data_IF_276598810778
#
_entry.id   IF_276598810778
#
_cell.length_a   1.000
_cell.length_b   1.000
_cell.length_c   1.000
_cell.angle_alpha   90.00
_cell.angle_beta   90.00
_cell.angle_gamma   90.00
#
_symmetry.space_group_name_H-M   'P 1'
#
loop_
_entity.id
_entity.type
_entity.pdbx_description
1 polymer ?
#
# COMPACT_ATOMS: atom_id res chain seq x y z
N UNK A 1 31.72 6.22 12.00
CA UNK A 1 31.54 6.34 10.53
C UNK A 1 29.98 5.75 10.89
N UNK A 2 28.70 6.36 10.61
CA UNK A 2 27.46 6.47 10.32
C UNK A 2 27.25 5.50 8.84
N UNK A 3 27.01 4.05 8.82
CA UNK A 3 26.74 3.28 7.84
C UNK A 3 25.25 4.51 7.32
N UNK A 4 25.19 4.49 5.96
CA UNK A 4 24.10 5.43 5.15
C UNK A 4 23.23 4.43 4.48
N UNK A 5 22.24 4.37 5.66
CA UNK A 5 21.31 3.16 5.18
C UNK A 5 20.31 3.64 3.79
N UNK A 6 20.54 3.68 2.83
CA UNK A 6 19.74 3.65 1.97
C UNK A 6 18.34 2.51 1.83
N UNK A 7 17.19 3.35 1.52
CA UNK A 7 15.95 3.09 1.55
C UNK A 7 15.58 2.04 0.34
N UNK A 8 15.44 0.59 0.76
CA UNK A 8 14.66 0.40 -0.52
C UNK A 8 13.64 0.58 -1.02
N UNK A 9 13.86 1.09 -2.51
CA UNK A 9 13.11 1.63 -3.31
C UNK A 9 12.87 0.75 -4.51
N UNK A 10 11.50 0.55 -4.83
CA UNK A 10 11.29 -0.09 -6.20
C UNK A 10 11.15 1.01 -7.40
N UNK A 11 11.83 1.12 -7.81
CA UNK A 11 10.48 2.29 -8.89
C UNK A 11 9.99 1.63 -10.20
N UNK A 12 8.85 1.27 -9.55
CA UNK A 12 8.55 0.34 -10.35
C UNK A 12 8.08 1.07 -11.68
N UNK A 13 7.68 1.84 -11.98
CA UNK A 13 7.33 2.77 -13.70
C UNK A 13 8.35 2.45 -14.59
N UNK A 14 9.82 2.17 -14.26
CA UNK A 14 10.99 1.65 -15.15
C UNK A 14 11.30 0.93 -14.80
N UNK A 15 10.90 -0.49 -13.68
CA UNK A 15 10.58 -2.04 -13.71
C UNK A 15 10.42 -2.09 -14.37
N UNK A 16 8.79 -1.87 -14.71
CA UNK A 16 7.95 -2.31 -15.66
C UNK A 16 8.10 -2.12 -17.18
N UNK A 17 8.91 -0.89 -17.38
CA UNK A 17 9.22 -0.58 -18.82
C UNK A 17 10.42 -0.88 -19.44
N UNK A 18 11.39 -1.53 -18.07
CA UNK A 18 12.98 -2.42 -18.36
C UNK A 18 11.87 -3.66 -18.92
N UNK A 19 10.94 -4.38 -18.21
CA UNK A 19 10.70 -5.89 -18.52
C UNK A 19 9.49 -6.33 -19.61
N UNK A 20 8.40 -4.72 -20.10
CA UNK A 20 7.46 -4.98 -20.59
C UNK A 20 7.88 -4.00 -21.97
N UNK A 21 8.31 -3.09 -21.45
CA UNK A 21 8.56 -2.01 -22.77
C UNK A 21 7.41 -0.66 -22.28
N UNK A 22 7.31 0.30 -22.91
CA UNK A 22 6.50 1.19 -22.33
C UNK A 22 4.85 1.23 -22.61
N UNK A 23 3.94 1.81 -21.43
CA UNK A 23 2.74 1.85 -22.05
C UNK A 23 2.45 1.21 -20.16
N UNK A 24 3.00 1.87 -19.03
CA UNK A 24 2.59 1.61 -17.81
C UNK A 24 2.65 3.06 -17.35
N UNK A 25 1.91 3.54 -16.51
CA UNK A 25 1.53 4.68 -15.89
C UNK A 25 1.61 4.06 -14.10
N UNK A 26 2.58 4.54 -13.46
CA UNK A 26 2.70 4.17 -11.77
C UNK A 26 1.88 5.68 -11.01
N UNK A 27 0.95 5.90 -10.09
CA UNK A 27 0.90 6.68 -9.25
C UNK A 27 0.70 6.61 -8.27
N UNK A 28 1.48 7.29 -7.11
CA UNK A 28 1.56 6.80 -5.65
C UNK A 28 1.00 7.70 -5.22
N UNK A 29 -0.92 7.02 -4.90
CA UNK A 29 -1.41 7.76 -3.68
C UNK A 29 -0.97 8.24 -2.79
N UNK A 30 0.08 8.02 -1.65
CA UNK A 30 0.66 8.27 -0.83
C UNK A 30 0.69 10.23 -0.48
N UNK A 31 1.00 10.86 -1.55
CA UNK A 31 0.79 12.21 -1.47
C UNK A 31 0.09 12.62 -2.43
N UNK A 32 0.45 14.06 -2.48
CA UNK A 32 -0.03 14.58 -4.03
C UNK A 32 0.96 14.71 -4.93
N UNK A 33 0.35 14.33 -6.00
CA UNK A 33 1.73 14.13 -7.30
C UNK A 33 2.33 15.30 -7.50
N UNK A 34 2.86 16.57 -6.63
CA UNK A 34 3.43 17.43 -6.74
C UNK A 34 4.40 17.68 -5.81
N UNK A 35 4.37 16.62 -4.74
CA UNK A 35 5.46 16.02 -4.05
C UNK A 35 6.61 15.58 -4.56
N UNK A 36 7.71 15.90 -4.29
CA UNK A 36 8.68 15.33 -5.20
C UNK A 36 9.78 15.16 -4.23
N UNK A 37 9.42 15.33 -3.04
CA UNK A 37 10.00 14.56 -1.72
C UNK A 37 9.97 13.14 -1.23
N UNK A 38 10.87 12.42 -0.75
CA UNK A 38 10.98 11.64 -0.56
C UNK A 38 9.59 10.76 0.00
N UNK A 39 9.03 11.53 0.69
CA UNK A 39 7.46 11.69 0.96
C UNK A 39 5.96 10.89 0.39
N UNK A 40 6.41 10.95 -1.31
CA UNK A 40 5.98 10.23 -2.21
C UNK A 40 6.25 8.75 -2.57
N UNK A 41 6.94 8.25 -1.05
CA UNK A 41 7.14 6.94 -1.15
C UNK A 41 6.35 6.17 0.02
N UNK A 42 5.39 5.03 -0.85
CA UNK A 42 4.56 4.36 -0.01
C UNK A 42 4.30 3.17 -0.27
N UNK A 43 4.56 2.20 0.57
CA UNK A 43 4.05 1.03 0.34
C UNK A 43 2.82 0.10 -0.38
N UNK A 44 2.02 1.25 -1.45
CA UNK A 44 1.14 0.91 -1.66
C UNK A 44 1.14 1.90 -3.16
N UNK A 45 1.33 1.30 -4.38
CA UNK A 45 0.88 1.72 -6.33
C UNK A 45 -0.71 1.69 -6.63
N UNK A 46 -0.99 2.42 -7.41
CA UNK A 46 -1.99 2.19 -8.54
C UNK A 46 -1.06 2.43 -10.25
N UNK A 47 -1.51 1.56 -10.77
CA UNK A 47 -1.17 2.09 -12.30
C UNK A 47 -2.15 1.52 -13.58
N UNK A 48 -2.14 2.86 -14.24
CA UNK A 48 -2.38 2.44 -15.20
C UNK A 48 -1.79 2.02 -16.41
N UNK A 49 -2.25 0.85 -17.04
CA UNK A 49 -1.12 -0.15 -17.98
C UNK A 49 -1.94 -0.15 -19.69
N UNK A 50 -1.03 -0.15 -20.47
CA UNK A 50 -2.01 -1.31 -21.78
C UNK A 50 -2.60 -2.34 -21.32
N UNK A 51 -3.87 -2.58 -22.14
CA UNK A 51 -4.26 -4.71 -21.81
C UNK A 51 -3.32 -5.15 -22.04
N UNK A 52 -2.51 -4.85 -22.89
CA UNK A 52 -1.66 -6.03 -23.16
C UNK A 52 -0.48 -6.35 -22.00
N UNK A 53 -0.26 -5.49 -21.02
CA UNK A 53 0.67 -5.69 -20.03
C UNK A 53 -0.11 -6.35 -18.82
N UNK A 54 -1.74 -6.20 -18.40
CA UNK A 54 -2.14 -6.17 -17.17
C UNK A 54 -2.06 -7.50 -17.19
N UNK A 55 -2.17 -8.15 -18.18
CA UNK A 55 -2.67 -9.73 -18.28
C UNK A 55 -1.97 -10.45 -18.05
N UNK A 56 -0.49 -9.70 -17.88
CA UNK A 56 0.62 -10.43 -17.75
C UNK A 56 1.16 -10.29 -16.18
N UNK A 57 0.27 -10.03 -15.50
CA UNK A 57 0.75 -9.13 -14.04
C UNK A 57 0.27 -9.89 -13.19
N UNK A 58 -1.27 -10.32 -13.96
CA UNK A 58 -2.27 -10.76 -13.25
C UNK A 58 -1.81 -12.39 -12.43
N UNK A 59 -2.08 -12.44 -10.81
CA UNK A 59 -1.63 -12.80 -10.22
C UNK A 59 -1.75 -14.50 -9.78
N UNK A 60 -1.11 -15.31 -10.64
CA UNK A 60 -0.87 -16.95 -9.70
C UNK A 60 0.67 -17.12 -9.94
N UNK A 61 1.61 -16.00 -9.17
CA UNK A 61 3.13 -16.86 -9.53
C UNK A 61 3.71 -15.32 -8.72
N UNK A 62 5.21 -16.18 -8.64
CA UNK A 62 6.31 -14.79 -7.97
C UNK A 62 6.73 -13.98 -8.74
N UNK A 63 6.55 -12.34 -8.84
CA UNK A 63 6.32 -11.22 -9.03
C UNK A 63 7.96 -11.26 -9.13
N UNK A 64 8.41 -10.71 -10.57
CA UNK A 64 9.87 -10.69 -11.00
C UNK A 64 10.57 -9.57 -10.38
N UNK A 65 9.78 -8.91 -9.40
CA UNK A 65 10.41 -7.54 -8.70
C UNK A 65 10.65 -7.87 -7.20
N UNK A 66 11.84 -7.77 -6.82
CA UNK A 66 12.49 -8.01 -5.24
C UNK A 66 11.45 -6.75 -4.50
N UNK A 67 10.72 -7.26 -3.60
CA UNK A 67 10.04 -6.18 -2.74
C UNK A 67 8.67 -6.00 -3.10
N UNK A 68 8.29 -6.35 -4.18
CA UNK A 68 7.04 -6.48 -4.30
C UNK A 68 6.15 -8.09 -3.96
N UNK A 69 4.86 -7.71 -2.91
CA UNK A 69 4.58 -9.19 -2.41
C UNK A 69 3.00 -9.50 -3.24
N UNK A 70 2.31 -8.29 -3.31
CA UNK A 70 0.64 -8.60 -4.11
C UNK A 70 0.70 -7.23 -5.34
N UNK A 71 0.38 -8.05 -6.52
CA UNK A 71 -0.31 -7.58 -7.65
C UNK A 71 -1.52 -7.98 -7.77
N UNK A 72 -2.16 -7.09 -7.46
CA UNK A 72 -3.68 -7.23 -7.81
C UNK A 72 -4.68 -6.42 -8.97
N UNK A 73 -5.04 -7.39 -9.82
CA UNK A 73 -6.14 -6.73 -10.99
C UNK A 73 -6.80 -5.59 -10.27
N UNK A 74 -7.59 -4.45 -10.52
CA UNK A 74 -8.49 -3.94 -10.27
C UNK A 74 -9.72 -4.57 -9.64
N UNK A 75 -10.34 -5.73 -10.66
CA UNK A 75 -11.30 -6.46 -9.91
C UNK A 75 -11.12 -6.91 -8.51
N UNK A 76 -9.36 -7.69 -8.52
CA UNK A 76 -9.11 -8.40 -7.63
C UNK A 76 -8.72 -7.34 -6.10
N UNK A 77 -8.55 -5.78 -6.65
CA UNK A 77 -8.13 -4.93 -5.65
C UNK A 77 -9.22 -4.44 -4.72
N UNK A 78 -10.43 -3.96 -5.66
CA UNK A 78 -12.22 -4.10 -5.56
C UNK A 78 -12.73 -4.94 -4.12
N UNK A 79 -12.29 -6.31 -4.71
CA UNK A 79 -12.96 -7.05 -4.24
C UNK A 79 -12.19 -7.64 -3.06
N UNK A 80 -10.66 -7.53 -2.39
CA UNK A 80 -10.09 -7.67 -1.40
C UNK A 80 -9.81 -6.64 -0.59
N UNK A 81 -9.51 -5.54 -1.15
CA UNK A 81 -9.49 -4.56 -0.14
C UNK A 81 -10.31 -3.22 -0.42
N UNK A 82 -11.40 -3.51 -1.07
CA UNK A 82 -12.64 -2.48 -0.85
C UNK A 82 -12.37 -1.51 -1.46
N UNK A 83 -11.34 -1.24 -2.16
CA UNK A 83 -11.85 0.01 -3.26
C UNK A 83 -12.78 0.42 -4.50
N UNK A 84 -12.60 1.37 -4.51
CA UNK A 84 -13.76 1.89 -5.57
C UNK A 84 -13.00 1.88 -6.90
N UNK A 85 -13.59 0.91 -7.75
CA UNK A 85 -12.98 0.42 -9.07
C UNK A 85 -12.55 1.64 -10.14
N UNK A 86 -13.63 2.70 -10.17
CA UNK A 86 -13.50 3.83 -10.62
C UNK A 86 -12.28 4.58 -10.37
N UNK A 87 -11.82 4.32 -9.27
CA UNK A 87 -10.53 5.49 -8.79
C UNK A 87 -9.23 4.95 -8.92
N UNK A 88 -9.43 3.94 -9.32
CA UNK A 88 -8.01 2.95 -9.02
C UNK A 88 -7.49 2.52 -10.67
N UNK A 89 -6.19 2.59 -11.08
CA UNK A 89 -5.40 2.24 -12.45
C UNK A 89 -6.04 0.27 -12.84
N UNK A 90 -5.21 0.07 -13.64
CA UNK A 90 -5.38 -1.74 -13.93
C UNK A 90 -4.75 -2.82 -13.21
N UNK A 91 -3.96 -2.25 -12.01
CA UNK A 91 -2.73 -3.11 -11.06
C UNK A 91 -2.54 -2.18 -9.91
N UNK A 92 -3.27 -2.82 -8.85
CA UNK A 92 -2.70 -2.50 -7.62
C UNK A 92 -1.75 -3.12 -7.21
N UNK A 93 -0.57 -2.24 -6.29
CA UNK A 93 0.87 -3.22 -6.18
C UNK A 93 1.15 -3.52 -5.03
N UNK A 94 1.32 -3.78 -4.06
CA UNK A 94 2.19 -4.08 -2.41
C UNK A 94 3.32 -4.44 -2.06
N UNK A 95 4.17 -3.73 -1.66
CA UNK A 95 5.40 -3.68 -1.13
C UNK A 95 5.80 -4.71 -0.01
N UNK A 96 6.84 -5.31 0.19
CA UNK A 96 7.37 -6.00 1.44
C UNK A 96 7.82 -4.89 2.64
N UNK A 97 7.78 -5.66 3.68
CA UNK A 97 7.58 -4.76 5.04
C UNK A 97 8.68 -3.52 4.81
N UNK A 98 9.91 -3.66 4.53
CA UNK A 98 10.85 -3.18 4.57
C UNK A 98 11.39 -2.39 3.52
N UNK A 99 10.21 -1.97 2.14
CA UNK A 99 10.10 -1.85 1.20
C UNK A 99 9.43 -0.71 0.62
N UNK A 100 9.50 0.36 -0.47
CA UNK A 100 8.21 1.51 -0.54
C UNK A 100 8.60 1.25 -2.43
N UNK A 101 7.36 1.69 -2.72
CA UNK A 101 7.17 2.25 -4.26
C UNK A 101 7.27 3.63 -4.62
N UNK A 102 8.44 3.90 -5.66
CA UNK A 102 8.14 5.14 -6.27
C UNK A 102 7.79 4.81 -7.36
N UNK A 103 7.46 5.91 -8.27
CA UNK A 103 7.57 5.90 -9.83
C UNK A 103 8.67 5.65 -10.74
N UNK A 104 9.38 6.58 -11.04
CA UNK A 104 10.69 6.36 -11.83
C UNK A 104 11.68 7.21 -10.44
N UNK A 105 13.40 7.06 -10.58
CA UNK A 105 14.08 7.41 -9.69
C UNK A 105 14.07 9.05 -10.36
N UNK A 106 14.11 9.51 -10.81
CA UNK A 106 14.02 11.57 -11.35
C UNK A 106 12.30 12.24 -10.60
N UNK A 107 11.74 11.28 -10.31
CA UNK A 107 10.17 11.35 -9.35
C UNK A 107 10.66 12.09 -7.72
N UNK A 108 11.82 11.40 -7.47
CA UNK A 108 11.84 11.30 -6.17
C UNK A 108 13.36 11.87 -5.79
N UNK A 109 13.50 12.74 -4.85
CA UNK A 109 14.64 13.51 -4.50
C UNK A 109 15.07 13.17 -3.18
N UNK A 110 15.71 11.78 -3.22
CA UNK A 110 16.01 11.04 -1.76
C UNK A 110 17.73 11.61 -1.39
N UNK A 111 18.42 12.66 -1.80
CA UNK A 111 19.07 13.49 -1.46
C UNK A 111 18.85 14.66 -0.02
N UNK A 112 17.30 14.60 -0.01
CA UNK A 112 16.64 15.45 1.14
C UNK A 112 16.09 14.71 1.89
N UNK A 113 16.25 13.26 2.23
CA UNK A 113 15.66 12.36 3.61
C UNK A 113 17.35 12.41 4.34
N UNK A 114 16.42 13.18 5.18
CA UNK A 114 17.41 13.16 6.62
C UNK A 114 17.09 11.93 7.54
N UNK A 115 17.85 11.11 7.72
CA UNK A 115 18.00 10.23 8.39
C UNK A 115 17.87 8.61 7.68
N UNK A 116 16.88 7.99 8.12
CA UNK A 116 16.07 6.03 7.94
C UNK A 116 14.68 6.61 7.46
N UNK A 117 14.66 6.13 6.15
CA UNK A 117 13.27 6.20 5.50
C UNK A 117 12.09 5.22 6.21
N UNK A 118 10.77 5.87 6.93
CA UNK A 118 9.52 5.42 7.46
C UNK A 118 8.49 5.58 6.52
N UNK A 119 7.71 4.60 6.38
CA UNK A 119 6.65 5.33 5.64
C UNK A 119 5.45 4.02 5.75
N UNK A 120 4.61 4.05 4.86
CA UNK A 120 3.19 3.00 5.59
C UNK A 120 2.41 3.35 3.83
N UNK A 121 1.67 2.27 4.07
CA UNK A 121 0.41 2.18 2.73
C UNK A 121 0.43 0.45 2.53
N UNK A 122 1.35 -0.31 3.11
CA UNK A 122 0.83 -1.81 2.37
C UNK A 122 0.17 -2.52 4.21
N UNK A 123 0.46 -3.78 3.39
CA UNK A 123 -0.04 -5.22 4.84
C UNK A 123 0.73 -4.84 5.91
N UNK A 124 1.40 -4.05 6.10
CA UNK A 124 2.48 -4.81 7.37
C UNK A 124 2.46 -3.26 8.12
N UNK A 125 1.46 -2.64 7.76
CA UNK A 125 0.96 -1.86 8.09
C UNK A 125 -0.89 -1.43 8.77
N UNK A 126 -1.12 -2.66 7.91
CA UNK A 126 -2.36 -2.39 8.92
C UNK A 126 -2.78 -2.67 9.73
N UNK A 127 -2.23 -3.33 10.74
CA UNK A 127 -2.23 -3.54 12.29
C UNK A 127 -2.21 -2.47 12.72
N UNK A 128 -3.74 -2.02 13.36
CA UNK A 128 -3.70 -1.06 14.35
C UNK A 128 -3.92 -1.29 15.77
N UNK A 129 -3.99 -0.71 16.82
CA UNK A 129 -4.14 -0.90 18.33
C UNK A 129 -5.76 -0.50 18.41
N UNK A 130 -6.81 -1.03 18.82
CA UNK A 130 -8.02 -0.90 19.07
C UNK A 130 -8.49 -1.09 20.28
N UNK A 131 -8.81 0.00 21.24
CA UNK A 131 -8.72 0.31 22.57
C UNK A 131 -10.20 1.48 22.77
N UNK A 132 -10.92 0.59 24.12
CA UNK A 132 -11.72 1.25 24.31
C UNK A 132 -11.95 0.98 25.57
N UNK A 133 -12.02 2.52 26.59
CA UNK A 133 -12.05 2.73 28.23
C UNK A 133 -12.98 1.85 29.23
N UNK A 134 -14.26 1.56 28.39
CA UNK A 134 -14.98 0.81 29.35
C UNK A 134 -15.12 -1.02 29.23
N UNK A 135 -15.53 -1.55 29.87
CA UNK A 135 -15.72 -2.92 29.39
C UNK A 135 -16.60 -3.50 28.48
N UNK A 136 -16.23 -3.70 27.38
CA UNK A 136 -17.35 -4.44 25.88
C UNK A 136 -18.48 -5.37 27.15
N UNK A 137 -19.22 -5.21 26.35
CA UNK A 137 -20.86 -6.04 26.32
C UNK A 137 -20.37 -7.22 26.62
N UNK A 138 -21.21 -8.64 26.70
CA UNK A 138 -20.94 -10.32 25.82
C UNK A 138 -21.03 -10.15 24.19
N UNK A 139 -21.80 -9.65 23.47
CA UNK A 139 -21.95 -9.24 21.82
C UNK A 139 -20.30 -8.74 21.48
N UNK A 140 -20.10 -7.70 22.40
CA UNK A 140 -18.91 -7.13 21.55
C UNK A 140 -17.44 -7.69 22.11
N UNK A 141 -17.86 -8.29 23.11
CA UNK A 141 -16.65 -9.47 23.89
C UNK A 141 -16.13 -9.98 22.44
N UNK A 142 -17.27 -10.57 21.99
CA UNK A 142 -17.38 -11.88 20.90
C UNK A 142 -16.77 -11.32 19.70
N UNK A 143 -17.13 -9.89 19.55
CA UNK A 143 -16.85 -9.63 17.95
C UNK A 143 -15.11 -9.01 18.08
N UNK A 144 -14.81 -8.57 18.90
CA UNK A 144 -13.62 -8.13 19.38
C UNK A 144 -12.35 -9.46 19.34
N UNK A 145 -12.80 -11.09 19.14
CA UNK A 145 -12.45 -11.79 18.89
C UNK A 145 -12.24 -12.27 17.95
N UNK A 146 -12.73 -11.54 16.56
CA UNK A 146 -12.44 -11.78 15.42
C UNK A 146 -11.59 -10.62 14.60
N UNK A 147 -12.14 -10.23 13.96
CA UNK A 147 -11.08 -8.94 12.70
C UNK A 147 -11.61 -7.55 12.56
N UNK A 148 -11.78 -7.17 14.13
CA UNK A 148 -12.63 -5.85 13.99
C UNK A 148 -11.95 -5.13 13.63
N UNK A 149 -12.26 -3.74 12.35
CA UNK A 149 -11.79 -2.83 11.71
C UNK A 149 -11.37 -1.83 12.21
N UNK A 150 -10.60 -0.60 12.08
CA UNK A 150 -10.31 0.29 12.62
C UNK A 150 -11.50 1.60 12.65
N UNK A 151 -12.64 1.43 11.54
CA UNK A 151 -13.42 1.90 11.24
C UNK A 151 -14.50 1.59 11.86
N UNK A 152 -14.72 0.68 12.96
CA UNK A 152 -15.81 -0.36 13.42
C UNK A 152 -15.74 0.73 14.97
N UNK A 153 -14.38 1.33 15.31
CA UNK A 153 -14.68 2.35 16.59
C UNK A 153 -15.92 2.77 16.97
N UNK A 154 -16.55 3.32 16.82
CA UNK A 154 -17.81 3.87 16.92
C UNK A 154 -19.35 3.08 16.87
N UNK A 155 -19.22 2.28 16.18
CA UNK A 155 -19.74 1.30 16.99
C UNK A 155 -19.86 0.36 17.97
N UNK A 156 -18.45 -0.15 18.51
CA UNK A 156 -17.97 -1.12 19.59
C UNK A 156 -18.19 0.34 20.83
N UNK A 157 -17.85 1.91 20.36
CA UNK A 157 -17.75 2.58 21.51
C UNK A 157 -19.22 3.19 21.95
N UNK A 158 -19.85 3.56 20.58
CA UNK A 158 -22.01 3.56 20.99
C UNK A 158 -22.42 2.91 21.53
N UNK A 159 -22.32 1.37 21.47
CA UNK A 159 -23.52 0.42 21.23
C UNK A 159 -22.81 -1.41 22.23
N UNK A 160 -21.33 -0.75 22.16
CA UNK A 160 -20.58 -2.24 22.95
C UNK A 160 -20.26 -1.67 24.09
N UNK A 161 -20.10 -0.74 24.84
CA UNK A 161 -19.70 -0.76 26.32
C UNK A 161 -21.18 -1.18 27.14
N UNK A 162 -20.76 -2.01 28.14
CA UNK A 162 -21.28 -2.55 29.09
C UNK A 162 -22.03 -0.84 30.36
N UNK A 163 -23.38 -1.10 29.91
CA UNK A 163 -23.62 0.51 30.51
C UNK A 163 -24.30 -0.31 32.07
#
# INVERSE_FOLDING_TARGET
MQRRWEPNVIFLETELAREFGDGCRVICPITDPYVVHHGALGAAVTSICRTTLSVKLSPTGSHPFDGVTEVHSRETAVAKLELPGDRIGDLFVLSARDWVIGRTPEHHDLAKLEGTLRSHGGRYEEMVPFLISEPLNAKYAGLAKGDPRNFDIFDFACNGIQQ
#
